data_IF_127988544240
#
_entry.id   IF_127988544240
#
_cell.length_a   1.000
_cell.length_b   1.000
_cell.length_c   1.000
_cell.angle_alpha   90.00
_cell.angle_beta   90.00
_cell.angle_gamma   90.00
#
_symmetry.space_group_name_H-M   'P 1'
#
loop_
_entity.id
_entity.type
_entity.pdbx_description
1 polymer ?
#
# COMPACT_ATOMS: atom_id res chain seq x y z
N UNK A 1 26.30 -16.07 7.79
CA UNK A 1 26.12 -15.25 7.01
C UNK A 1 26.66 -14.58 5.76
N UNK A 2 26.22 -14.29 4.46
CA UNK A 2 26.57 -13.20 4.04
C UNK A 2 26.53 -11.62 4.61
N UNK A 3 27.44 -10.74 4.73
CA UNK A 3 27.21 -9.41 5.25
C UNK A 3 26.43 -8.61 4.05
N UNK A 4 26.61 -9.02 2.46
CA UNK A 4 25.91 -8.34 2.40
C UNK A 4 24.02 -8.57 1.87
N UNK A 5 23.95 -9.98 2.26
CA UNK A 5 22.67 -10.60 2.61
C UNK A 5 22.23 -9.91 3.89
N UNK A 6 22.64 -9.33 4.79
CA UNK A 6 22.32 -9.01 6.49
C UNK A 6 22.09 -7.59 6.21
N UNK A 7 22.92 -7.03 5.58
CA UNK A 7 22.93 -5.51 4.77
C UNK A 7 21.38 -5.13 4.41
N UNK A 8 21.14 -6.08 3.27
CA UNK A 8 19.48 -6.28 2.84
C UNK A 8 18.37 -6.45 3.20
N UNK A 9 18.88 -7.75 4.00
CA UNK A 9 17.85 -8.68 4.99
C UNK A 9 17.27 -6.92 6.70
N UNK A 10 17.97 -6.07 6.94
CA UNK A 10 17.89 -5.08 7.71
C UNK A 10 17.05 -4.13 7.02
N UNK A 11 17.75 -3.48 5.80
CA UNK A 11 16.88 -2.63 4.74
C UNK A 11 15.26 -2.84 4.51
N UNK A 12 15.23 -3.95 4.26
CA UNK A 12 14.39 -4.77 4.21
C UNK A 12 12.81 -4.66 5.36
N UNK A 13 13.26 -5.30 6.67
CA UNK A 13 13.17 -5.24 7.73
C UNK A 13 12.32 -3.41 7.72
N UNK A 14 13.41 -2.44 7.52
CA UNK A 14 13.07 -0.99 7.76
C UNK A 14 11.70 -0.87 7.43
N UNK A 15 11.97 -0.78 5.77
CA UNK A 15 10.90 -0.63 4.88
C UNK A 15 9.53 -1.14 5.25
N UNK A 16 9.56 -2.49 5.87
CA UNK A 16 8.46 -3.06 5.99
C UNK A 16 7.57 -2.96 7.06
N UNK A 17 8.37 -2.41 8.25
CA UNK A 17 8.43 -1.86 9.19
C UNK A 17 7.16 -0.77 9.00
N UNK A 18 8.11 0.38 8.12
CA UNK A 18 7.61 1.65 8.03
C UNK A 18 6.24 1.41 7.39
N UNK A 19 5.97 0.84 6.41
CA UNK A 19 5.32 0.53 5.40
C UNK A 19 3.72 -0.24 6.06
N UNK A 20 4.54 -1.10 6.67
CA UNK A 20 3.00 -1.26 7.73
C UNK A 20 2.34 0.00 9.17
N UNK A 21 2.99 0.87 9.14
CA UNK A 21 2.66 2.00 10.10
C UNK A 21 1.91 2.72 9.17
N UNK A 22 2.27 3.38 7.95
CA UNK A 22 2.10 3.61 6.67
C UNK A 22 0.73 3.58 6.51
N UNK A 23 0.46 2.58 6.15
CA UNK A 23 -0.55 1.50 5.85
C UNK A 23 -1.94 1.60 7.24
N UNK A 24 -1.25 1.36 7.88
CA UNK A 24 -2.17 1.70 9.35
C UNK A 24 -2.78 3.14 9.25
N UNK A 25 -1.52 4.01 9.09
CA UNK A 25 -1.92 5.44 9.27
C UNK A 25 -2.60 6.27 7.86
N UNK A 26 -2.76 5.81 6.98
CA UNK A 26 -3.11 6.12 5.68
C UNK A 26 -4.60 5.42 5.64
N UNK A 27 -4.85 4.34 6.51
CA UNK A 27 -6.23 4.08 6.69
C UNK A 27 -7.17 4.81 6.77
N UNK A 28 -7.68 5.67 7.55
CA UNK A 28 -8.26 6.55 8.12
C UNK A 28 -8.33 8.19 7.10
N UNK A 29 -7.30 7.57 6.26
CA UNK A 29 -6.88 9.58 5.37
C UNK A 29 -8.00 9.43 4.24
N UNK A 30 -8.58 10.34 3.53
CA UNK A 30 -9.31 10.46 2.91
C UNK A 30 -9.16 11.56 1.47
N UNK A 31 -9.38 12.03 0.78
CA UNK A 31 -9.13 12.83 -0.80
C UNK A 31 -7.37 12.89 -1.21
N UNK A 32 -6.69 14.33 -1.37
CA UNK A 32 -5.61 13.78 -1.48
C UNK A 32 -4.19 13.66 -1.12
N UNK A 33 -4.52 13.98 0.66
CA UNK A 33 -3.84 13.27 1.57
C UNK A 33 -3.43 11.71 1.28
N UNK A 34 -4.76 10.79 1.50
CA UNK A 34 -4.48 9.56 1.07
C UNK A 34 -4.19 9.45 -0.13
N UNK A 35 -4.45 9.77 -1.10
CA UNK A 35 -3.70 9.93 -2.49
C UNK A 35 -2.26 10.04 -2.22
N UNK A 36 -1.38 11.06 -2.11
CA UNK A 36 0.11 11.30 -1.72
C UNK A 36 0.14 10.11 -1.06
N UNK A 37 0.21 9.72 0.46
CA UNK A 37 0.23 8.70 1.14
C UNK A 37 0.61 7.07 0.71
N UNK A 38 -0.42 7.01 -0.44
CA UNK A 38 -0.80 5.64 -1.11
C UNK A 38 0.63 5.60 -2.28
N UNK A 39 0.87 6.37 -3.10
CA UNK A 39 2.15 6.75 -4.09
C UNK A 39 3.06 6.80 -3.24
N UNK A 40 3.29 6.89 -1.96
CA UNK A 40 4.84 6.68 -1.60
C UNK A 40 4.63 5.33 -0.86
N UNK A 41 3.29 4.96 -0.63
CA UNK A 41 3.52 3.13 -0.11
C UNK A 41 3.71 2.64 -1.41
N UNK A 42 3.63 2.68 -2.42
CA UNK A 42 3.52 2.08 -3.76
C UNK A 42 5.24 2.50 -4.50
N UNK A 43 5.74 3.30 -3.95
CA UNK A 43 7.49 3.13 -3.80
C UNK A 43 7.91 2.68 -2.66
N UNK A 44 7.07 2.39 -1.89
CA UNK A 44 8.66 1.40 -0.86
C UNK A 44 8.16 0.15 -0.96
N UNK A 45 7.07 -0.14 -1.71
CA UNK A 45 6.71 -1.77 -2.20
C UNK A 45 7.72 -2.07 -3.13
N UNK A 46 8.00 -1.19 -3.85
CA UNK A 46 8.62 -1.56 -4.81
C UNK A 46 10.13 -1.76 -4.37
N UNK A 47 10.53 -0.57 -3.97
CA UNK A 47 11.81 -0.81 -2.80
C UNK A 47 12.27 -2.13 -2.17
N UNK A 48 11.10 -2.21 -1.37
CA UNK A 48 11.05 -3.78 -0.56
C UNK A 48 11.16 -4.83 -1.61
N UNK A 49 10.32 -5.06 -2.70
CA UNK A 49 10.68 -6.09 -3.73
C UNK A 49 12.35 -6.12 -4.24
N UNK A 50 12.18 -5.07 -4.91
CA UNK A 50 13.77 -4.75 -4.93
C UNK A 50 14.77 -5.62 -3.98
N UNK A 51 14.71 -5.48 -2.93
CA UNK A 51 15.49 -6.02 -2.07
C UNK A 51 15.55 -7.44 -1.60
N UNK A 52 14.47 -7.91 -1.81
CA UNK A 52 13.59 -9.48 -1.90
C UNK A 52 14.62 -10.00 -3.19
N UNK A 53 14.83 -9.11 -4.31
CA UNK A 53 15.16 -10.05 -5.64
C UNK A 53 16.51 -10.00 -5.54
N UNK A 54 17.56 -9.14 -4.86
CA UNK A 54 18.86 -9.01 -4.45
C UNK A 54 19.31 -10.02 -3.53
N UNK A 55 18.58 -10.18 -2.44
CA UNK A 55 18.58 -10.91 -1.30
C UNK A 55 18.90 -12.40 -2.29
N UNK A 56 17.45 -12.51 -2.92
CA UNK A 56 17.43 -14.11 -3.44
C UNK A 56 18.86 -14.29 -4.60
N UNK A 57 19.44 -12.91 -5.36
CA UNK A 57 20.62 -13.71 -5.81
C UNK A 57 21.87 -13.71 -5.00
N UNK A 58 21.74 -12.85 -3.94
CA UNK A 58 23.01 -13.44 -3.06
C UNK A 58 22.59 -14.79 -2.56
N UNK A 59 21.51 -15.13 -2.09
CA UNK A 59 21.18 -16.49 -1.59
C UNK A 59 21.93 -17.47 -2.67
N UNK A 60 21.79 -17.08 -3.96
CA UNK A 60 22.25 -18.44 -5.22
C UNK A 60 23.64 -18.45 -4.77
N UNK A 61 24.38 -17.61 -4.62
CA UNK A 61 25.91 -17.32 -4.90
C UNK A 61 26.81 -18.55 -3.14
N UNK A 62 25.70 -17.97 -2.41
CA UNK A 62 25.74 -18.89 -0.94
C UNK A 62 26.50 -20.86 -1.23
N UNK A 63 27.05 -21.19 -0.62
CA UNK A 63 27.20 -22.88 0.00
C UNK A 63 25.48 -23.58 0.46
N UNK A 64 25.41 -24.44 -0.65
CA UNK A 64 23.98 -25.52 -0.18
C UNK A 64 23.43 -24.81 1.06
N UNK A 65 23.93 -25.60 2.17
CA UNK A 65 24.04 -25.61 3.58
C UNK A 65 23.38 -24.10 4.38
N UNK A 66 24.20 -23.47 4.04
CA UNK A 66 23.49 -22.03 4.11
C UNK A 66 22.18 -21.46 2.97
N UNK A 67 22.06 -21.69 1.60
CA UNK A 67 21.77 -21.27 1.18
C UNK A 67 19.87 -21.81 1.38
N UNK A 68 19.75 -22.98 1.32
CA UNK A 68 18.87 -23.97 2.11
C UNK A 68 17.91 -23.11 3.14
N UNK A 69 18.32 -22.46 4.60
CA UNK A 69 17.92 -21.29 5.34
C UNK A 69 17.36 -19.91 5.17
N UNK A 70 18.35 -19.50 3.92
CA UNK A 70 17.73 -18.29 3.32
C UNK A 70 16.49 -18.44 2.60
N UNK A 71 16.89 -19.74 2.01
CA UNK A 71 15.14 -19.80 0.85
C UNK A 71 14.38 -19.60 1.86
N UNK A 72 14.36 -20.32 3.20
CA UNK A 72 12.94 -20.40 3.64
C UNK A 72 12.57 -18.84 4.46
N UNK A 73 13.57 -18.30 4.66
CA UNK A 73 13.08 -16.60 5.07
C UNK A 73 13.09 -15.64 4.25
N UNK A 74 13.19 -16.04 2.50
CA UNK A 74 12.81 -14.80 1.80
C UNK A 74 11.69 -15.59 0.72
N UNK A 75 10.92 -16.78 1.74
CA UNK A 75 9.74 -17.29 1.12
C UNK A 75 8.45 -16.19 2.40
N UNK A 76 9.02 -16.35 3.32
CA UNK A 76 8.31 -15.47 4.51
C UNK A 76 8.13 -14.33 4.69
N UNK A 77 9.29 -13.28 3.64
CA UNK A 77 9.31 -12.09 3.19
C UNK A 77 8.45 -12.20 1.97
N UNK A 78 8.17 -13.10 1.14
CA UNK A 78 7.48 -12.96 0.09
C UNK A 78 6.73 -12.55 -0.07
N UNK A 79 5.85 -13.96 1.44
CA UNK A 79 4.50 -13.47 2.00
C UNK A 79 4.13 -12.64 2.61
N UNK A 80 5.28 -11.82 3.30
CA UNK A 80 4.66 -10.56 4.37
C UNK A 80 4.46 -9.16 3.44
N UNK A 81 5.39 -9.39 2.14
CA UNK A 81 5.43 -8.71 0.70
C UNK A 81 3.81 -8.35 -0.01
N UNK A 82 3.56 -9.78 0.21
CA UNK A 82 2.25 -10.12 -0.53
C UNK A 82 1.35 -9.66 0.27
N UNK A 83 1.48 -9.99 1.32
CA UNK A 83 0.18 -8.95 3.03
C UNK A 83 0.19 -7.47 2.63
N UNK A 84 1.37 -6.97 2.95
CA UNK A 84 1.25 -5.68 2.62
C UNK A 84 1.00 -4.77 1.17
N UNK A 85 1.00 -5.80 0.24
CA UNK A 85 0.14 -5.19 -1.11
C UNK A 85 -1.00 -5.61 -0.80
N UNK A 86 -1.68 -6.45 -0.31
CA UNK A 86 -2.87 -6.73 -0.14
C UNK A 86 -3.53 -5.91 0.77
N UNK A 87 -2.98 -5.17 2.11
CA UNK A 87 -3.21 -4.28 2.81
C UNK A 87 -3.61 -2.45 2.19
N UNK A 88 -2.99 -2.31 1.28
CA UNK A 88 -2.35 -1.20 0.28
C UNK A 88 -3.84 -1.40 -0.59
N UNK A 89 -4.27 -2.36 -1.40
CA UNK A 89 -5.78 -2.68 -2.00
C UNK A 89 -6.59 -2.44 -1.39
N UNK A 90 -6.84 -2.92 -0.43
CA UNK A 90 -7.89 -2.57 0.67
C UNK A 90 -8.12 -1.47 1.07
N UNK A 91 -6.91 -0.36 1.29
CA UNK A 91 -7.26 0.67 1.43
C UNK A 91 -7.52 1.68 0.40
N UNK A 92 -7.22 1.28 -1.02
CA UNK A 92 -7.39 1.74 -1.76
C UNK A 92 -8.93 1.70 -2.34
N UNK A 93 -9.21 0.42 -2.57
CA UNK A 93 -10.69 -0.08 -2.31
C UNK A 93 -11.73 0.85 -1.52
N UNK A 94 -11.47 0.47 -0.47
CA UNK A 94 -12.49 1.34 0.59
C UNK A 94 -12.82 2.83 0.01
N UNK A 95 -11.67 3.67 -0.61
CA UNK A 95 -11.56 5.01 -1.25
C UNK A 95 -12.61 5.08 -2.24
N UNK A 96 -12.24 4.06 -3.22
CA UNK A 96 -13.00 4.27 -4.25
C UNK A 96 -14.30 3.99 -3.92
N UNK A 97 -15.34 3.39 -3.15
CA UNK A 97 -16.44 3.06 -2.63
C UNK A 97 -16.98 4.58 -1.90
N UNK A 98 -15.74 5.26 -1.00
CA UNK A 98 -16.32 6.40 -0.48
C UNK A 98 -16.14 7.59 -1.44
N UNK A 99 -15.41 7.70 -2.14
CA UNK A 99 -15.27 8.85 -3.39
C UNK A 99 -16.99 8.69 -3.95
N UNK A 100 -17.14 7.22 -4.45
CA UNK A 100 -18.60 7.21 -5.49
C UNK A 100 -19.64 7.39 -4.59
N UNK A 101 -19.91 7.31 -3.23
CA UNK A 101 -20.68 7.60 -2.39
C UNK A 101 -21.12 9.28 -2.09
N UNK A 102 -19.68 10.15 -1.91
CA UNK A 102 -19.75 11.27 -1.83
C UNK A 102 -19.97 11.59 -3.16
N UNK A 103 -19.69 11.74 -4.53
CA UNK A 103 -20.35 12.03 -5.53
C UNK A 103 -21.65 12.13 -6.21
N UNK A 104 -22.36 10.82 -5.82
CA UNK A 104 -23.90 10.33 -5.36
C UNK A 104 -24.13 11.26 -4.17
N UNK A 105 -23.99 11.48 -3.30
CA UNK A 105 -24.26 12.40 -2.59
C UNK A 105 -24.87 13.80 -2.63
N UNK A 106 -23.28 14.57 -3.59
CA UNK A 106 -23.26 15.76 -4.22
C UNK A 106 -24.41 16.00 -5.15
N UNK A 107 -23.99 14.82 -6.16
CA UNK A 107 -25.60 14.98 -7.27
C UNK A 107 -26.91 15.25 -6.26
N UNK A 108 -27.15 14.67 -5.53
CA UNK A 108 -28.30 14.57 -4.80
C UNK A 108 -29.06 16.05 -4.74
N UNK A 109 -27.82 17.00 -4.13
CA UNK A 109 -28.63 17.99 -3.98
C UNK A 109 -28.97 19.36 -4.87
N UNK A 110 -28.30 18.73 -5.88
CA UNK A 110 -28.48 20.18 -7.06
C UNK A 110 -30.24 19.99 -7.49
N UNK A 111 -30.81 18.77 -7.06
CA UNK A 111 -32.33 19.29 -7.62
C UNK A 111 -33.16 19.63 -7.00
N UNK A 112 -32.92 19.76 -5.55
CA UNK A 112 -33.85 20.33 -4.47
C UNK A 112 -33.96 21.63 -4.43
N UNK A 113 -32.98 22.50 -5.19
CA UNK A 113 -32.94 23.74 -5.03
C UNK A 113 -33.82 24.47 -6.80
N UNK A 114 -34.60 23.34 -7.36
CA UNK A 114 -34.95 24.41 -8.63
C UNK A 114 -36.45 24.35 -8.87
N UNK A 115 -37.18 24.38 -7.33
CA UNK A 115 -38.73 23.74 -7.09
C UNK A 115 -39.18 24.91 -6.42
N UNK A 116 -38.44 26.19 -5.85
CA UNK A 116 -38.74 27.24 -5.23
C UNK A 116 -39.36 28.71 -6.18
N UNK A 117 -39.02 28.95 -7.29
CA UNK A 117 -39.54 29.89 -8.32
C UNK A 117 -40.22 29.55 -9.20
N UNK A 118 -41.74 29.00 -8.79
CA UNK A 118 -42.90 29.23 -9.70
C UNK A 118 -44.23 29.45 -8.99
N UNK A 119 -43.92 30.48 -8.33
CA UNK A 119 -45.40 31.19 -7.76
C UNK A 119 -45.13 32.77 -7.15
N UNK A 120 -44.94 33.96 -7.98
CA UNK A 120 -46.63 33.93 -8.30
C UNK A 120 -46.73 35.05 -8.98
N UNK A 121 -47.98 34.58 -10.31
CA UNK A 121 -48.96 35.86 -10.96
C UNK A 121 -49.58 36.70 -9.86
N UNK A 122 -49.34 37.86 -10.14
CA UNK A 122 -50.09 39.13 -10.34
C UNK A 122 -49.43 40.06 -10.71
#
# INVERSE_FOLDING_TARGET
MSEVFEGYERQYCEISAALSHKLTSTAPLSGEQKNQKVSEIKIGLDDAESLIRKMDLEARSLQPSVKAGLLVKLREYKSDLNNLKGGLKRITTVNSNQAAREELLESGMADTLALINVVECF
#
